data_IF_509530316093
#
_entry.id   IF_509530316093
#
_cell.length_a   1.000
_cell.length_b   1.000
_cell.length_c   1.000
_cell.angle_alpha   90.00
_cell.angle_beta   90.00
_cell.angle_gamma   90.00
#
_symmetry.space_group_name_H-M   'P 1'
#
loop_
_entity.id
_entity.type
_entity.pdbx_description
1 polymer ?
#
# COMPACT_ATOMS: atom_id res chain seq x y z
N UNK A 1 0.25 1.97 -11.11
CA UNK A 1 0.40 2.21 -12.39
C UNK A 1 0.03 1.13 -13.11
N UNK A 2 -1.31 1.54 -14.08
CA UNK A 2 -1.78 1.02 -15.19
C UNK A 2 -2.02 1.49 -16.07
N UNK A 3 -1.81 1.36 -17.71
CA UNK A 3 -1.98 1.87 -19.10
C UNK A 3 -3.05 1.05 -19.77
N UNK A 4 -3.01 1.62 -20.87
CA UNK A 4 -3.79 0.57 -21.95
C UNK A 4 -2.69 -0.94 -22.66
N UNK A 5 -1.98 -0.77 -22.46
CA UNK A 5 -1.59 -2.58 -22.70
C UNK A 5 -0.44 -2.81 -21.23
N UNK A 6 -0.21 -2.41 -20.25
CA UNK A 6 0.66 -2.83 -19.14
C UNK A 6 0.22 -2.37 -18.12
N UNK A 7 0.14 -3.02 -16.74
CA UNK A 7 -0.08 -2.78 -15.70
C UNK A 7 1.20 -3.31 -13.76
N UNK A 8 1.41 -2.47 -12.99
CA UNK A 8 2.17 -2.87 -12.17
C UNK A 8 1.59 -3.77 -11.14
N UNK A 9 2.06 -5.37 -10.89
CA UNK A 9 1.15 -5.63 -9.94
C UNK A 9 2.35 -5.63 -8.29
N UNK A 10 1.81 -5.98 -7.44
CA UNK A 10 2.94 -5.86 -6.54
C UNK A 10 2.18 -6.97 -5.27
N UNK A 11 3.42 -7.14 -4.00
CA UNK A 11 3.26 -7.90 -2.95
C UNK A 11 4.20 -8.02 -1.99
N UNK A 12 4.00 -7.99 -0.87
CA UNK A 12 5.01 -9.05 0.35
C UNK A 12 4.46 -9.98 1.12
N UNK A 13 5.18 -10.43 1.16
CA UNK A 13 5.64 -11.96 2.01
C UNK A 13 6.49 -11.76 3.49
N UNK A 14 6.10 -12.64 4.07
CA UNK A 14 6.38 -12.63 5.48
C UNK A 14 7.88 -13.02 6.18
N UNK A 15 8.24 -13.60 4.73
CA UNK A 15 9.71 -14.37 4.96
C UNK A 15 10.56 -14.22 3.22
N UNK A 16 11.96 -14.86 3.22
CA UNK A 16 12.59 -15.25 1.48
C UNK A 16 11.66 -16.03 1.29
N UNK A 17 11.36 -15.50 -0.24
CA UNK A 17 10.24 -16.68 -1.16
C UNK A 17 10.39 -16.26 -2.20
N UNK A 18 10.10 -17.02 -3.19
CA UNK A 18 10.05 -17.17 -4.88
C UNK A 18 8.38 -16.90 -5.12
N UNK A 19 8.51 -15.60 -5.46
CA UNK A 19 7.18 -15.64 -6.03
C UNK A 19 6.79 -15.86 -7.66
N UNK A 20 5.87 -16.59 -7.56
CA UNK A 20 5.28 -16.75 -8.86
C UNK A 20 3.93 -16.04 -9.06
N UNK A 21 3.73 -15.00 -10.65
CA UNK A 21 2.88 -14.63 -10.81
C UNK A 21 2.39 -14.86 -12.58
N UNK A 22 1.27 -14.91 -12.57
CA UNK A 22 0.31 -14.95 -13.32
C UNK A 22 -0.47 -13.97 -14.11
N UNK A 23 -1.03 -13.92 -14.77
CA UNK A 23 -2.31 -12.85 -15.62
C UNK A 23 -3.27 -13.88 -16.22
N UNK A 24 -4.43 -13.00 -16.43
CA UNK A 24 -5.36 -13.89 -17.38
C UNK A 24 -6.00 -12.60 -17.91
N UNK A 25 -6.92 -12.75 -19.14
CA UNK A 25 -8.57 -12.29 -19.42
C UNK A 25 -9.17 -12.59 -18.51
N UNK A 26 -9.45 -13.79 -17.98
CA UNK A 26 -10.61 -14.41 -17.44
C UNK A 26 -10.17 -14.47 -16.16
N UNK A 27 -11.20 -14.88 -15.24
CA UNK A 27 -10.94 -14.85 -13.81
C UNK A 27 -10.78 -16.42 -13.71
N UNK A 28 -11.28 -17.08 -14.67
CA UNK A 28 -11.17 -18.77 -14.29
C UNK A 28 -9.61 -18.74 -14.02
N UNK A 29 -8.77 -18.05 -14.78
CA UNK A 29 -7.14 -18.00 -15.37
C UNK A 29 -6.96 -18.67 -16.22
N UNK A 30 -8.44 -19.52 -17.43
CA UNK A 30 -8.16 -20.02 -18.78
C UNK A 30 -6.97 -19.48 -19.23
N UNK A 31 -6.01 -19.96 -19.93
CA UNK A 31 -5.42 -19.74 -20.97
C UNK A 31 -4.16 -18.12 -20.12
N UNK A 32 -3.92 -18.39 -18.93
CA UNK A 32 -3.30 -17.87 -17.97
C UNK A 32 -1.44 -17.73 -18.78
N UNK A 33 -1.28 -15.93 -18.81
CA UNK A 33 0.15 -15.92 -18.94
C UNK A 33 1.31 -16.29 -17.68
N UNK A 34 1.74 -16.94 -17.83
CA UNK A 34 2.92 -17.30 -16.61
C UNK A 34 3.83 -16.17 -16.52
N UNK A 35 4.55 -15.36 -15.59
CA UNK A 35 5.58 -14.74 -15.98
C UNK A 35 6.99 -15.57 -15.40
N UNK A 36 8.23 -15.33 -15.99
CA UNK A 36 9.42 -15.93 -14.70
C UNK A 36 9.10 -14.98 -13.28
N UNK A 37 9.12 -15.92 -12.44
CA UNK A 37 8.86 -15.20 -10.55
C UNK A 37 10.21 -14.28 -10.56
N UNK A 38 9.67 -13.91 -9.39
CA UNK A 38 10.75 -13.11 -8.46
C UNK A 38 10.96 -13.11 -7.45
N UNK A 39 12.42 -13.49 -6.72
CA UNK A 39 12.65 -13.43 -5.45
C UNK A 39 12.04 -12.60 -4.45
N UNK A 40 11.38 -12.13 -3.50
CA UNK A 40 11.02 -11.92 -2.12
C UNK A 40 12.23 -11.77 -1.38
N UNK A 41 13.19 -10.99 -1.16
CA UNK A 41 14.51 -11.20 0.15
C UNK A 41 14.24 -9.55 0.85
N UNK A 42 15.30 -10.01 1.80
CA UNK A 42 15.11 -9.23 2.73
C UNK A 42 15.68 -7.33 2.68
N UNK A 43 16.45 -7.36 1.39
CA UNK A 43 16.51 -6.17 1.07
C UNK A 43 15.28 -5.26 0.76
N UNK A 44 14.07 -5.76 0.08
CA UNK A 44 13.25 -4.82 0.06
C UNK A 44 11.92 -5.36 0.80
N UNK A 45 12.56 -5.65 2.12
CA UNK A 45 11.40 -5.94 3.03
C UNK A 45 10.71 -6.85 2.54
N UNK A 46 10.84 -7.60 1.42
CA UNK A 46 10.19 -8.91 1.18
C UNK A 46 9.12 -8.60 0.45
N UNK A 47 9.16 -7.51 -0.50
CA UNK A 47 7.97 -6.69 -1.29
C UNK A 47 8.79 -7.16 -2.82
N UNK A 48 7.62 -7.42 -3.67
CA UNK A 48 8.04 -7.88 -5.00
C UNK A 48 7.44 -6.85 -5.86
N UNK A 49 7.60 -6.46 -7.11
CA UNK A 49 7.09 -5.65 -8.12
C UNK A 49 7.24 -6.41 -9.51
N UNK A 50 5.69 -6.80 -10.11
CA UNK A 50 6.20 -7.23 -11.55
C UNK A 50 5.39 -6.56 -12.50
N UNK A 51 5.88 -5.56 -13.57
CA UNK A 51 5.02 -5.16 -14.69
C UNK A 51 4.64 -6.25 -15.04
N UNK A 52 3.17 -6.40 -15.86
CA UNK A 52 2.39 -7.05 -16.57
C UNK A 52 2.48 -6.19 -18.30
N UNK A 53 2.52 -6.67 -19.32
CA UNK A 53 3.15 -6.39 -20.59
C UNK A 53 2.02 -6.81 -21.70
N UNK A 54 1.78 -6.41 -22.71
CA UNK A 54 0.96 -6.71 -23.92
C UNK A 54 -0.55 -7.11 -23.74
N UNK A 55 -0.74 -6.76 -22.42
CA UNK A 55 -2.36 -7.10 -22.72
C UNK A 55 -3.25 -6.44 -23.70
N UNK A 56 -4.71 -6.36 -23.74
CA UNK A 56 -5.51 -5.48 -24.85
C UNK A 56 -5.99 -4.53 -23.60
N UNK A 57 -6.04 -3.36 -24.40
CA UNK A 57 -6.70 -1.90 -23.94
C UNK A 57 -8.40 -2.33 -23.32
N UNK A 58 -8.49 -1.37 -22.91
CA UNK A 58 -10.06 -1.59 -22.11
C UNK A 58 -10.33 -2.95 -21.31
N UNK A 59 -9.57 -3.65 -20.88
CA UNK A 59 -9.89 -5.37 -20.48
C UNK A 59 -9.71 -5.49 -19.24
N UNK A 60 -11.04 -6.41 -18.70
CA UNK A 60 -10.10 -7.05 -17.46
C UNK A 60 -8.92 -7.73 -17.09
N UNK A 61 -8.10 -7.54 -16.40
CA UNK A 61 -6.83 -8.14 -16.45
C UNK A 61 -7.07 -9.04 -14.87
N UNK A 62 -7.14 -10.24 -14.55
CA UNK A 62 -7.43 -11.08 -13.63
C UNK A 62 -5.60 -11.38 -13.23
N UNK A 63 -4.83 -11.43 -12.07
CA UNK A 63 -3.72 -11.69 -11.68
C UNK A 63 -3.77 -12.35 -10.32
N UNK A 64 -2.75 -13.16 -10.36
CA UNK A 64 -2.54 -14.18 -9.50
C UNK A 64 -1.21 -14.30 -8.68
N UNK A 65 -0.49 -13.90 -7.49
CA UNK A 65 0.54 -14.47 -6.47
C UNK A 65 0.87 -15.16 -5.95
N UNK A 66 1.56 -16.41 -5.99
CA UNK A 66 1.61 -17.53 -5.26
C UNK A 66 3.15 -17.54 -5.17
N UNK A 67 3.23 -17.45 -3.50
CA UNK A 67 4.92 -17.43 -2.93
C UNK A 67 5.26 -19.22 -2.57
N UNK A 68 6.42 -19.11 -3.04
CA UNK A 68 7.18 -20.60 -2.14
C UNK A 68 8.26 -20.30 -1.57
N UNK A 69 8.54 -20.97 -0.09
CA UNK A 69 9.55 -20.40 0.51
C UNK A 69 10.81 -20.83 0.03
N UNK A 70 11.62 -20.48 0.39
CA UNK A 70 13.24 -20.18 -0.37
C UNK A 70 14.06 -21.53 0.23
N UNK A 71 13.43 -21.32 1.74
CA UNK A 71 14.57 -22.52 2.55
C UNK A 71 13.62 -23.62 1.64
N UNK A 72 12.44 -23.97 1.93
CA UNK A 72 11.19 -25.23 1.66
C UNK A 72 10.67 -24.89 0.17
N UNK A 73 11.03 -25.17 -0.85
CA UNK A 73 10.28 -25.10 -1.97
C UNK A 73 8.96 -25.66 -1.93
N UNK A 74 8.44 -26.87 -1.08
CA UNK A 74 7.33 -27.31 -1.23
C UNK A 74 5.97 -26.68 -0.19
N UNK A 75 6.39 -25.60 0.97
CA UNK A 75 5.76 -24.64 1.55
C UNK A 75 5.35 -23.49 0.38
N UNK A 76 4.50 -23.79 0.38
CA UNK A 76 3.59 -22.66 -0.74
C UNK A 76 2.09 -21.91 -0.01
N UNK A 77 2.21 -20.24 -0.24
CA UNK A 77 1.14 -19.86 0.01
C UNK A 77 -0.20 -20.06 -0.61
N UNK A 78 -1.37 -19.79 0.33
CA UNK A 78 -2.73 -19.52 -0.12
C UNK A 78 -2.31 -18.09 -1.53
N UNK A 79 -3.21 -18.62 -2.77
CA UNK A 79 -2.62 -17.48 -3.61
C UNK A 79 -3.73 -16.65 -3.43
N UNK A 80 -2.49 -15.16 -3.50
CA UNK A 80 -3.43 -13.74 -3.80
C UNK A 80 -4.08 -13.35 -5.02
N UNK A 81 -5.16 -13.25 -5.38
CA UNK A 81 -5.57 -12.73 -6.28
C UNK A 81 -6.26 -11.38 -6.17
N UNK A 82 -6.14 -10.53 -7.36
CA UNK A 82 -6.86 -9.17 -7.85
C UNK A 82 -6.97 -9.02 -8.57
N UNK A 83 -7.89 -8.03 -9.37
CA UNK A 83 -8.18 -7.66 -11.02
C UNK A 83 -7.86 -5.89 -11.01
N UNK A 84 -7.78 -5.85 -12.62
CA UNK A 84 -7.70 -4.48 -13.01
C UNK A 84 -8.27 -3.80 -14.06
N UNK A 85 -8.71 -2.99 -14.61
CA UNK A 85 -8.49 -2.63 -16.23
C UNK A 85 -7.92 -1.97 -16.34
N UNK A 86 -7.24 -2.41 -17.55
CA UNK A 86 -6.23 -1.36 -18.81
C UNK A 86 -6.89 -0.29 -19.10
N UNK A 87 -6.35 1.03 -19.62
CA UNK A 87 -7.03 1.87 -19.66
C UNK A 87 -7.39 1.64 -21.64
N UNK A 88 -8.64 2.86 -21.72
CA UNK A 88 -9.35 2.24 -23.07
C UNK A 88 -8.50 2.77 -24.15
N UNK A 89 -8.94 2.36 -25.18
CA UNK A 89 -7.31 2.82 -26.46
C UNK A 89 -8.61 3.67 -27.11
N UNK A 90 -9.73 3.82 -26.80
CA UNK A 90 -11.15 4.80 -27.48
C UNK A 90 -11.44 5.78 -26.47
N UNK A 91 -11.61 7.07 -27.13
CA UNK A 91 -12.95 7.96 -25.92
C UNK A 91 -14.06 7.46 -25.07
N UNK A 92 -14.23 7.06 -24.02
CA UNK A 92 -14.86 7.03 -23.16
C UNK A 92 -15.03 7.28 -21.78
N UNK A 93 -16.15 7.92 -21.18
CA UNK A 93 -16.00 8.10 -19.76
C UNK A 93 -15.51 7.50 -18.95
N UNK A 94 -14.31 7.90 -18.08
CA UNK A 94 -13.97 7.28 -17.12
C UNK A 94 -14.41 7.42 -15.59
N UNK A 95 -14.30 6.42 -14.39
CA UNK A 95 -14.68 6.68 -12.94
C UNK A 95 -13.27 7.01 -12.73
N UNK A 96 -13.23 7.64 -12.06
CA UNK A 96 -12.34 7.57 -10.65
C UNK A 96 -12.34 8.20 -9.29
N UNK A 97 -11.73 8.21 -8.39
CA UNK A 97 -11.67 8.42 -6.91
C UNK A 97 -10.40 9.33 -6.83
N UNK A 98 -10.26 9.85 -5.53
CA UNK A 98 -9.49 10.67 -4.93
C UNK A 98 -9.34 10.62 -3.37
N UNK A 99 -8.12 10.02 -2.41
CA UNK A 99 -8.08 10.87 -1.36
C UNK A 99 -6.83 10.94 -0.58
N UNK A 100 -6.59 11.67 0.68
CA UNK A 100 -5.34 11.96 0.49
C UNK A 100 -4.89 11.59 2.55
N UNK A 101 -4.83 11.37 2.84
CA UNK A 101 -4.63 11.68 4.79
C UNK A 101 -4.72 10.18 5.23
N UNK A 102 -4.57 8.99 5.12
CA UNK A 102 -4.63 7.89 5.80
C UNK A 102 -4.35 7.61 7.08
N UNK A 103 -5.34 7.24 7.63
CA UNK A 103 -5.16 7.67 9.47
C UNK A 103 -4.70 8.56 10.12
N UNK A 104 -4.57 9.71 9.47
CA UNK A 104 -4.21 10.58 9.46
C UNK A 104 -4.84 11.45 11.22
N UNK A 105 -4.07 12.18 11.86
CA UNK A 105 -4.60 12.72 13.21
C UNK A 105 -5.00 11.14 14.31
N UNK A 106 -4.29 10.22 14.25
CA UNK A 106 -4.83 9.09 15.16
C UNK A 106 -6.00 8.17 14.66
N UNK A 107 -6.36 8.75 13.68
CA UNK A 107 -7.53 7.99 13.70
C UNK A 107 -7.41 6.28 12.73
N UNK A 108 -6.70 5.75 12.75
CA UNK A 108 -6.34 4.50 12.17
C UNK A 108 -7.47 3.20 12.23
N UNK A 109 -7.08 1.85 12.51
CA UNK A 109 -7.73 1.12 12.38
C UNK A 109 -8.75 0.40 13.45
N UNK A 110 -9.82 0.73 13.12
CA UNK A 110 -10.86 0.43 14.27
C UNK A 110 -11.46 -0.65 14.29
N UNK A 111 -12.27 -1.26 14.95
CA UNK A 111 -13.27 -2.77 14.74
C UNK A 111 -13.90 -2.99 13.77
N UNK A 112 -14.27 -1.75 12.74
CA UNK A 112 -14.50 -1.94 11.42
C UNK A 112 -14.10 -1.54 10.39
N UNK A 113 -12.54 -1.49 10.58
CA UNK A 113 -11.40 -1.40 9.60
C UNK A 113 -11.67 0.06 8.91
N UNK A 114 -10.65 0.20 7.95
CA UNK A 114 -10.81 1.44 7.24
C UNK A 114 -11.72 1.47 6.73
N UNK A 115 -13.11 2.06 6.81
CA UNK A 115 -14.62 1.84 6.03
C UNK A 115 -14.58 2.68 4.68
N UNK A 116 -13.60 3.80 4.59
CA UNK A 116 -13.46 4.86 3.71
C UNK A 116 -12.54 4.08 2.14
N UNK A 117 -12.09 3.04 2.50
CA UNK A 117 -11.56 2.03 1.25
C UNK A 117 -12.62 1.00 1.10
N UNK A 118 -13.60 0.69 1.73
CA UNK A 118 -14.50 0.02 1.53
C UNK A 118 -15.53 0.54 0.59
N UNK A 119 -15.88 1.77 0.87
CA UNK A 119 -16.57 2.49 0.28
C UNK A 119 -16.31 3.28 -1.43
N UNK A 120 -14.97 3.14 -1.23
CA UNK A 120 -14.26 3.99 -2.60
C UNK A 120 -14.54 2.57 -3.23
N UNK A 121 -14.13 1.22 -2.90
CA UNK A 121 -14.09 0.11 -3.64
C UNK A 121 -15.31 -0.16 -4.54
N UNK A 122 -16.49 -0.03 -3.67
CA UNK A 122 -17.95 -0.45 -3.69
C UNK A 122 -18.53 0.61 -4.89
N UNK A 123 -17.95 1.72 -5.27
CA UNK A 123 -17.76 2.94 -6.15
C UNK A 123 -17.23 2.22 -8.28
N UNK A 124 -16.43 1.27 -7.56
CA UNK A 124 -15.65 0.16 -8.65
C UNK A 124 -15.24 1.58 -9.56
N UNK A 125 -14.33 2.16 -9.12
CA UNK A 125 -13.69 3.37 -10.02
C UNK A 125 -12.97 2.65 -11.14
N UNK A 126 -12.41 3.15 -12.22
CA UNK A 126 -11.55 2.70 -13.29
C UNK A 126 -9.88 3.05 -12.24
N UNK A 127 -9.77 3.64 -11.86
CA UNK A 127 -8.19 4.30 -11.36
C UNK A 127 -8.76 4.90 -9.60
N UNK A 128 -7.70 4.97 -8.38
CA UNK A 128 -7.62 6.08 -7.41
C UNK A 128 -6.34 6.85 -7.88
N UNK A 129 -6.40 8.41 -7.10
CA UNK A 129 -5.35 8.94 -7.08
C UNK A 129 -5.36 8.96 -5.95
N UNK A 130 -3.89 8.79 -4.50
CA UNK A 130 -3.60 8.58 -3.51
C UNK A 130 -3.00 10.24 -3.20
N UNK A 131 -2.95 11.45 -2.84
CA UNK A 131 -2.92 12.52 -3.14
C UNK A 131 -1.95 13.02 -1.95
N UNK A 132 -1.02 12.00 -1.24
CA UNK A 132 -0.39 11.84 -0.19
C UNK A 132 -1.01 11.40 1.01
N UNK A 133 -0.05 11.65 2.15
CA UNK A 133 -0.38 11.50 3.30
C UNK A 133 -0.95 10.00 3.92
N UNK A 134 0.13 9.31 3.23
CA UNK A 134 -0.89 7.86 3.12
C UNK A 134 -0.59 7.07 4.60
N UNK A 135 0.73 7.24 5.36
CA UNK A 135 1.36 6.95 6.16
C UNK A 135 1.08 7.69 7.40
N UNK A 136 1.86 8.91 7.56
CA UNK A 136 1.90 9.61 9.52
C UNK A 136 2.87 8.87 9.81
N UNK A 137 3.81 9.24 9.17
CA UNK A 137 5.10 8.84 9.95
C UNK A 137 5.78 9.29 11.04
N UNK A 138 5.49 10.63 11.43
CA UNK A 138 5.68 11.61 12.31
C UNK A 138 4.57 11.91 13.08
N UNK A 139 3.41 11.13 13.04
CA UNK A 139 2.22 11.32 14.01
C UNK A 139 2.00 9.54 14.86
N UNK A 140 2.51 9.86 16.05
CA UNK A 140 2.00 9.17 17.14
C UNK A 140 0.73 8.76 17.39
N UNK A 141 0.42 7.49 17.02
CA UNK A 141 -0.96 7.64 17.28
C UNK A 141 -1.44 6.66 18.47
N UNK A 142 -2.52 7.44 19.35
CA UNK A 142 -2.65 6.73 20.48
C UNK A 142 -3.91 5.83 20.70
N UNK A 143 -4.14 5.16 21.19
CA UNK A 143 -4.98 3.59 21.79
C UNK A 143 -6.44 4.19 21.45
N UNK A 144 -6.77 5.17 22.15
CA UNK A 144 -8.03 6.08 21.89
C UNK A 144 -7.80 7.11 22.06
N UNK A 145 -8.91 8.08 21.21
CA UNK A 145 -9.52 9.17 20.90
C UNK A 145 -10.30 9.84 21.26
N UNK A 146 -10.81 10.94 21.74
CA UNK A 146 -12.60 10.94 22.00
C UNK A 146 -13.05 11.96 20.64
N UNK A 147 -14.01 11.36 20.30
CA UNK A 147 -14.68 11.84 19.10
C UNK A 147 -15.43 13.41 19.55
N UNK A 148 -16.21 14.14 18.91
CA UNK A 148 -17.10 15.23 18.38
C UNK A 148 -18.47 14.86 19.16
N UNK A 149 -19.32 13.79 18.73
CA UNK A 149 -20.22 13.31 19.55
C UNK A 149 -20.63 12.84 21.20
N UNK A 150 -19.37 13.13 21.47
CA UNK A 150 -18.78 12.39 23.09
C UNK A 150 -18.47 10.69 23.09
N UNK A 151 -18.23 10.30 21.46
CA UNK A 151 -17.74 8.85 21.48
C UNK A 151 -16.59 8.52 21.86
N UNK A 152 -16.04 7.68 21.73
CA UNK A 152 -14.46 7.41 21.57
C UNK A 152 -14.02 6.57 20.34
N UNK A 153 -13.03 7.04 19.72
CA UNK A 153 -12.65 6.04 18.78
C UNK A 153 -11.35 4.95 19.00
N UNK A 154 -11.06 3.96 18.78
CA UNK A 154 -10.56 2.88 19.41
C UNK A 154 -9.59 1.92 18.08
N UNK A 155 -8.45 2.63 18.19
CA UNK A 155 -7.46 2.07 17.35
C UNK A 155 -7.05 0.70 18.03
N UNK A 156 -7.86 -0.78 17.52
CA UNK A 156 -7.97 -2.21 17.84
C UNK A 156 -6.66 -2.72 17.38
N UNK A 157 -6.21 -1.83 16.21
CA UNK A 157 -4.65 -2.35 15.47
C UNK A 157 -3.81 -0.88 16.10
N UNK A 158 -2.67 -1.13 16.45
CA UNK A 158 -1.69 -0.45 16.96
C UNK A 158 -0.04 -0.81 17.46
N UNK A 159 0.56 -0.97 16.25
CA UNK A 159 1.95 -1.43 16.27
C UNK A 159 2.65 -0.45 16.90
N UNK A 160 3.76 -0.68 17.15
CA UNK A 160 4.90 -0.11 17.83
C UNK A 160 5.83 1.00 16.93
N UNK A 161 5.45 0.52 15.44
CA UNK A 161 6.08 1.65 14.51
C UNK A 161 4.95 3.06 14.67
N UNK A 162 3.69 2.63 14.92
CA UNK A 162 3.01 4.25 14.87
C UNK A 162 3.07 4.60 16.68
N UNK A 163 3.60 4.23 17.39
CA UNK A 163 3.52 4.67 18.85
C UNK A 163 4.56 5.58 19.00
N UNK A 164 5.67 6.00 17.99
CA UNK A 164 6.31 6.94 17.71
C UNK A 164 6.74 7.48 16.58
N UNK A 165 7.65 8.56 15.90
CA UNK A 165 8.28 8.83 14.66
C UNK A 165 8.92 8.10 14.50
N UNK A 166 8.97 7.88 12.96
CA UNK A 166 10.24 6.84 12.71
C UNK A 166 11.42 7.77 12.10
N UNK A 167 12.09 6.60 12.54
CA UNK A 167 13.64 7.51 12.93
C UNK A 167 14.53 6.16 11.64
N UNK A 168 14.29 5.10 11.53
CA UNK A 168 15.31 4.22 10.73
C UNK A 168 14.19 3.56 10.02
N UNK A 169 14.62 2.63 9.25
CA UNK A 169 14.32 2.70 7.60
C UNK A 169 13.02 1.26 7.71
N UNK A 170 13.33 0.77 9.33
CA UNK A 170 12.34 -0.70 9.45
C UNK A 170 11.39 0.12 10.37
N UNK A 171 11.53 1.56 11.06
CA UNK A 171 10.17 2.21 11.57
C UNK A 171 9.24 3.15 10.41
N UNK A 172 10.06 3.06 9.08
CA UNK A 172 9.41 3.52 7.98
C UNK A 172 8.76 2.72 7.72
N UNK A 173 9.21 1.45 6.92
CA UNK A 173 8.70 0.67 6.43
C UNK A 173 7.28 -0.16 7.63
N UNK A 174 7.48 -0.07 8.86
CA UNK A 174 6.43 -0.15 9.61
C UNK A 174 5.00 0.82 9.20
N UNK A 175 5.51 1.87 9.14
CA UNK A 175 4.71 2.61 8.96
C UNK A 175 3.33 2.36 7.41
N UNK A 176 4.29 1.90 6.66
CA UNK A 176 3.52 1.62 5.52
C UNK A 176 2.77 0.02 5.47
N UNK A 177 3.49 -0.74 6.08
CA UNK A 177 2.86 -2.28 6.72
C UNK A 177 1.68 -1.88 7.26
N UNK A 178 1.80 -0.46 8.47
CA UNK A 178 0.09 -0.61 9.21
C UNK A 178 -1.20 -0.81 8.19
N UNK A 179 -1.22 0.27 7.17
CA UNK A 179 -2.28 0.43 6.35
C UNK A 179 -2.58 -1.28 6.11
N UNK A 180 -1.89 -1.89 5.62
CA UNK A 180 -2.17 -3.37 4.81
C UNK A 180 -2.37 -4.66 5.64
N UNK A 181 -2.29 -3.80 7.42
CA UNK A 181 -2.86 -4.74 7.96
C UNK A 181 -4.47 -4.63 8.12
N UNK A 182 -4.85 -3.55 7.60
CA UNK A 182 -6.61 -3.95 7.38
C UNK A 182 -7.10 -4.41 6.44
N UNK A 183 -8.33 -4.79 6.38
CA UNK A 183 -9.15 -5.67 5.62
C UNK A 183 -9.46 -4.92 4.06
N UNK A 184 -10.20 -3.82 4.56
CA UNK A 184 -10.55 -2.83 3.29
C UNK A 184 -9.51 -2.39 2.14
N UNK A 185 -8.12 -2.04 3.17
CA UNK A 185 -7.00 -1.89 2.39
C UNK A 185 -6.35 -2.52 1.44
N UNK A 186 -6.72 -4.05 2.02
CA UNK A 186 -5.67 -4.96 1.15
C UNK A 186 -7.23 -5.36 -0.02
N UNK A 187 -8.64 -5.38 0.57
CA UNK A 187 -9.38 -5.75 -0.78
C UNK A 187 -9.75 -4.49 -1.87
N UNK A 188 -9.64 -3.35 -1.25
CA UNK A 188 -9.07 -2.65 -2.21
C UNK A 188 -7.80 -2.08 -3.46
N UNK A 189 -6.77 -2.29 -2.33
CA UNK A 189 -5.21 -2.74 -3.25
C UNK A 189 -5.29 -3.67 -4.55
N UNK A 190 -6.15 -5.10 -3.60
CA UNK A 190 -6.53 -6.23 -5.04
C UNK A 190 -7.47 -5.64 -6.26
N UNK A 191 -8.27 -4.82 -6.21
CA UNK A 191 -9.32 -4.65 -7.67
C UNK A 191 -8.88 -2.99 -8.17
N UNK A 192 -8.82 -2.22 -7.27
CA UNK A 192 -8.54 -0.68 -7.51
C UNK A 192 -6.98 -0.17 -8.03
N UNK A 193 -6.86 0.14 -9.19
CA UNK A 193 -5.43 0.31 -9.94
C UNK A 193 -5.14 1.83 -8.69
N UNK A 194 -3.95 1.74 -8.29
CA UNK A 194 -3.86 3.81 -7.70
C UNK A 194 -2.62 4.07 -8.34
N UNK A 195 -3.02 5.32 -8.61
CA UNK A 195 -1.54 6.04 -8.64
C UNK A 195 -1.52 7.35 -7.32
N UNK A 196 -0.15 6.97 -6.66
CA UNK A 196 0.04 7.35 -5.38
C UNK A 196 1.16 8.38 -5.79
N UNK A 197 0.71 9.70 -5.05
CA UNK A 197 1.91 10.28 -5.13
C UNK A 197 2.01 10.76 -3.30
N UNK A 198 3.64 11.05 -3.23
CA UNK A 198 4.00 11.38 -1.96
C UNK A 198 3.10 12.62 -1.19
N UNK A 199 3.29 13.41 -0.23
CA UNK A 199 3.45 14.37 0.20
C UNK A 199 4.43 14.36 1.78
N UNK A 200 3.83 15.53 2.70
CA UNK A 200 5.30 15.23 3.68
C UNK A 200 5.21 14.25 4.69
N UNK A 201 4.14 13.85 5.33
CA UNK A 201 3.50 12.96 6.46
C UNK A 201 4.51 11.75 6.23
N UNK A 202 4.98 11.69 5.00
CA UNK A 202 5.79 10.06 4.44
C UNK A 202 6.86 10.14 5.28
N UNK A 203 7.08 11.53 5.52
CA UNK A 203 8.24 12.07 5.76
C UNK A 203 8.16 12.56 7.37
N UNK A 204 7.71 13.86 7.75
CA UNK A 204 7.66 14.29 8.41
C UNK A 204 6.84 15.55 8.04
N UNK A 205 5.74 16.02 9.10
CA UNK A 205 5.00 16.94 8.89
C UNK A 205 5.65 18.54 8.38
N UNK A 206 4.96 19.00 7.38
CA UNK A 206 5.62 20.21 6.90
C UNK A 206 6.87 20.32 6.07
N UNK A 207 7.00 18.91 5.83
CA UNK A 207 8.56 18.63 5.55
C UNK A 207 9.50 19.68 4.26
N UNK A 208 10.03 19.79 4.58
CA UNK A 208 11.49 20.94 4.19
C UNK A 208 12.75 20.81 4.15
N UNK A 209 14.01 20.73 3.10
CA UNK A 209 15.41 20.60 3.61
C UNK A 209 15.32 21.63 4.64
N UNK A 210 14.67 23.08 5.06
CA UNK A 210 14.77 23.43 6.31
C UNK A 210 14.77 23.40 7.67
N UNK A 211 14.07 22.46 7.85
CA UNK A 211 13.10 22.27 9.53
C UNK A 211 14.11 21.88 9.93
N UNK A 212 14.33 22.54 11.40
CA UNK A 212 15.30 21.74 12.23
C UNK A 212 14.36 21.56 13.49
N UNK A 213 14.45 20.41 13.89
CA UNK A 213 14.32 18.74 14.62
C UNK A 213 14.62 19.16 16.26
N UNK A 214 15.66 20.17 16.47
CA UNK A 214 16.83 19.81 17.67
C UNK A 214 16.02 20.25 18.82
N UNK A 215 14.70 20.75 18.64
CA UNK A 215 14.00 21.13 19.99
C UNK A 215 12.68 20.42 20.04
N UNK A 216 12.12 19.25 18.93
CA UNK A 216 11.88 18.42 19.06
C UNK A 216 11.69 17.33 20.30
N UNK A 217 11.34 17.00 21.05
CA UNK A 217 11.73 15.82 21.82
C UNK A 217 11.14 14.35 21.43
N UNK A 218 10.69 14.30 20.36
CA UNK A 218 9.88 12.95 20.08
C UNK A 218 10.94 12.77 18.70
N UNK A 219 12.04 13.39 18.85
CA UNK A 219 13.42 12.85 16.97
C UNK A 219 14.17 12.66 18.38
N UNK A 220 15.04 11.59 17.92
CA UNK A 220 16.69 11.61 18.92
C UNK A 220 17.71 12.16 17.56
N UNK A 221 16.71 11.45 15.96
CA UNK A 221 17.65 11.82 14.49
C UNK A 221 17.24 13.12 14.00
N UNK A 222 17.78 13.87 14.49
CA UNK A 222 17.63 15.19 14.00
C UNK A 222 18.07 15.79 12.18
N UNK A 223 18.59 14.88 11.77
CA UNK A 223 18.98 15.06 10.17
C UNK A 223 17.44 14.73 9.65
N UNK A 224 16.74 15.92 8.83
CA UNK A 224 15.71 15.93 8.04
C UNK A 224 15.96 15.20 7.15
N UNK A 225 17.27 15.34 6.32
CA UNK A 225 17.38 14.35 4.83
C UNK A 225 17.83 13.43 5.15
N UNK A 226 18.49 12.63 6.27
CA UNK A 226 18.76 11.13 6.48
C UNK A 226 17.39 10.55 6.61
N UNK A 227 16.02 11.54 7.45
CA UNK A 227 15.13 11.08 7.61
C UNK A 227 14.12 11.00 6.26
N UNK A 228 14.57 11.62 5.03
CA UNK A 228 13.71 11.70 3.94
C UNK A 228 14.43 10.64 2.94
N UNK A 229 15.86 10.34 2.97
CA UNK A 229 16.75 9.16 2.49
C UNK A 229 16.28 8.07 2.98
N UNK A 230 15.45 7.99 4.20
CA UNK A 230 15.16 5.95 5.00
C UNK A 230 13.83 6.23 4.16
N UNK A 231 12.66 7.50 4.43
CA UNK A 231 11.38 7.52 3.82
C UNK A 231 11.02 7.04 2.73
N UNK A 232 12.31 7.73 2.23
CA UNK A 232 11.90 7.26 0.23
C UNK A 232 12.33 5.55 0.04
N UNK A 233 12.40 4.42 0.73
CA UNK A 233 13.02 3.30 0.19
C UNK A 233 12.07 2.40 1.25
#
# INVERSE_FOLDING_TARGET
DVGAASGMVWGRVDRPARVMVEYATTESFRDAVRLPPVDALPGSDFAVKRRLEGMPAGQDIFYRLVAADLAEPGLVSEPATGRFRTAPADRRAVRFAWSGDTGGQGWGIDDEGMRSYAAIAGHAPDFFIHCGDTVYADGPMAAEAPLLDGGTWRNVVLTDAKRKVAETLDEFRGQWRYNLMDRHVRAFNATVPSFVQWDDHEVLNNWSPGIDLRDDPRYSETSVSRLAARAAR
#
